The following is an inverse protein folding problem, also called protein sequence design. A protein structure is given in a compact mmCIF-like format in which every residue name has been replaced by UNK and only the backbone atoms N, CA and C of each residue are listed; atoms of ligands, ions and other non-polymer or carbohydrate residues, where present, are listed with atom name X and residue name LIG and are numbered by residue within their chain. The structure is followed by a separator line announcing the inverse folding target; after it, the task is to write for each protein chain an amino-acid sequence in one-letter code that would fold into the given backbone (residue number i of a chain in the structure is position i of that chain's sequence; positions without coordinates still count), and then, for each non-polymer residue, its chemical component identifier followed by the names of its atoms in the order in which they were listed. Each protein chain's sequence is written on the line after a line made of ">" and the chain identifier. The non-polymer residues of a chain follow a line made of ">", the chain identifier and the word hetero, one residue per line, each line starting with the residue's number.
data_IF_717613670893
#
_entry.id   IF_717613670893
#
_cell.length_a   1.000
_cell.length_b   1.000
_cell.length_c   1.000
_cell.angle_alpha   90.00
_cell.angle_beta   90.00
_cell.angle_gamma   90.00
#
_symmetry.space_group_name_H-M   'P 1'
#
loop_
_entity.id
_entity.type
_entity.pdbx_description
1 polymer ?
#
# COMPACT_ATOMS: atom_id res chain seq x y z
N UNK A 1 19.15 27.65 1.44
CA UNK A 1 19.00 26.18 0.77
C UNK A 1 17.56 27.00 0.30
N UNK A 2 16.97 26.70 -0.96
CA UNK A 2 15.92 27.61 -1.36
C UNK A 2 15.06 26.27 -0.97
N UNK A 3 14.02 26.82 -0.42
CA UNK A 3 13.01 25.86 0.34
C UNK A 3 11.95 25.21 -1.20
N UNK A 4 11.94 23.89 -1.53
CA UNK A 4 11.07 23.00 -2.19
C UNK A 4 9.63 23.11 -1.66
N UNK A 5 9.32 23.66 -3.00
CA UNK A 5 7.74 23.94 -2.71
C UNK A 5 7.46 22.82 -3.47
N UNK A 6 5.86 22.33 -2.66
CA UNK A 6 4.38 20.75 -3.32
C UNK A 6 4.66 20.91 -4.55
N UNK A 7 4.02 22.35 -5.11
CA UNK A 7 3.99 22.57 -6.86
C UNK A 7 5.20 22.35 -7.86
N UNK A 8 6.26 22.38 -7.74
CA UNK A 8 7.60 21.75 -8.28
C UNK A 8 7.65 20.52 -8.99
N UNK A 9 6.84 19.51 -7.61
CA UNK A 9 6.95 18.30 -7.73
C UNK A 9 5.81 17.34 -7.64
N UNK A 10 4.22 18.34 -7.55
CA UNK A 10 2.94 17.33 -7.69
C UNK A 10 3.19 16.94 -9.01
N UNK A 11 1.80 16.41 -9.30
CA UNK A 11 0.74 16.04 -10.65
C UNK A 11 -0.21 16.93 -10.61
N UNK A 12 0.12 18.13 -11.55
CA UNK A 12 -0.90 19.13 -11.70
C UNK A 12 -2.53 18.65 -12.42
N UNK A 13 -3.55 18.75 -11.79
CA UNK A 13 -4.85 18.55 -12.96
C UNK A 13 -4.92 17.33 -12.89
N UNK A 14 -4.98 16.43 -11.43
CA UNK A 14 -5.16 14.93 -11.39
C UNK A 14 -6.64 14.44 -11.94
N UNK A 15 -6.99 13.55 -12.61
CA UNK A 15 -8.16 13.21 -12.77
C UNK A 15 -8.66 12.74 -11.66
N UNK A 16 -9.87 13.26 -11.54
CA UNK A 16 -11.23 13.28 -9.88
C UNK A 16 -12.09 12.59 -10.82
N UNK A 17 -12.49 12.09 -9.65
CA UNK A 17 -13.96 11.03 -9.18
C UNK A 17 -15.14 12.58 -8.79
N UNK A 18 -16.65 12.39 -9.71
CA UNK A 18 -16.85 13.34 -8.88
C UNK A 18 -18.37 12.65 -8.36
N UNK A 19 -18.97 12.82 -7.10
CA UNK A 19 -20.02 12.28 -6.29
C UNK A 19 -21.54 12.52 -6.96
N UNK A 20 -22.60 12.37 -6.94
CA UNK A 20 -22.47 11.00 -7.16
C UNK A 20 -22.16 10.61 -8.01
N UNK A 21 -21.34 8.86 -7.26
CA UNK A 21 -20.70 8.21 -8.76
C UNK A 21 -21.11 6.89 -8.14
N UNK A 22 -21.31 5.94 -9.09
CA UNK A 22 -20.85 4.27 -8.97
C UNK A 22 -19.51 3.39 -8.24
N UNK A 23 -19.70 2.60 -7.59
CA UNK A 23 -18.25 1.69 -7.96
C UNK A 23 -17.95 1.20 -8.83
N UNK A 24 -18.77 0.66 -10.00
CA UNK A 24 -18.28 -0.07 -11.58
C UNK A 24 -17.81 1.48 -12.21
N UNK A 25 -18.41 2.68 -12.38
CA UNK A 25 -17.50 3.57 -12.91
C UNK A 25 -16.24 3.95 -12.10
N UNK A 26 -15.82 3.79 -10.93
CA UNK A 26 -14.68 3.94 -10.20
C UNK A 26 -13.85 3.32 -11.02
N UNK A 27 -14.62 1.87 -11.18
CA UNK A 27 -13.37 0.72 -11.61
C UNK A 27 -13.26 0.48 -13.07
N UNK A 28 -14.22 1.65 -14.01
CA UNK A 28 -13.62 1.74 -15.22
C UNK A 28 -12.61 2.41 -15.20
N UNK A 29 -12.76 3.98 -14.32
CA UNK A 29 -11.56 4.91 -14.83
C UNK A 29 -10.37 4.05 -14.17
N UNK A 30 -10.34 3.00 -13.10
CA UNK A 30 -9.29 2.72 -12.88
C UNK A 30 -8.30 1.82 -13.66
N UNK A 31 -8.73 0.89 -14.49
CA UNK A 31 -8.54 0.28 -15.54
C UNK A 31 -7.85 1.19 -16.93
N UNK A 32 -9.02 2.23 -17.07
CA UNK A 32 -8.32 3.14 -18.30
C UNK A 32 -7.38 3.88 -17.50
N UNK A 33 -6.97 4.38 -16.25
CA UNK A 33 -5.31 5.09 -16.01
C UNK A 33 -4.70 4.71 -15.43
N UNK A 34 -4.80 3.12 -15.32
CA UNK A 34 -3.76 2.25 -14.63
C UNK A 34 -3.29 2.97 -13.30
N UNK A 35 -4.51 3.90 -12.89
CA UNK A 35 -3.56 4.38 -11.07
C UNK A 35 -4.20 3.56 -9.98
N UNK A 36 -3.81 4.07 -8.86
CA UNK A 36 -4.24 2.95 -7.71
C UNK A 36 -5.33 3.68 -6.99
N UNK A 37 -5.22 5.54 -7.17
CA UNK A 37 -6.25 5.44 -6.66
C UNK A 37 -6.95 7.48 -7.27
N UNK A 38 -7.73 7.69 -6.81
CA UNK A 38 -8.39 9.12 -7.41
C UNK A 38 -9.13 10.16 -6.28
N UNK A 39 -8.40 11.33 -6.48
CA UNK A 39 -9.27 12.24 -5.34
C UNK A 39 -10.67 12.21 -6.09
N UNK A 40 -11.56 12.54 -4.66
CA UNK A 40 -13.27 12.54 -4.90
C UNK A 40 -13.66 13.70 -4.45
N UNK A 41 -14.33 14.35 -5.60
CA UNK A 41 -14.91 16.34 -5.09
C UNK A 41 -16.61 15.75 -5.15
N UNK A 42 -17.10 16.57 -4.64
CA UNK A 42 -18.36 17.07 -4.49
C UNK A 42 -18.34 17.45 -6.01
N UNK A 43 -19.66 16.99 -6.80
CA UNK A 43 -19.82 17.70 -8.07
C UNK A 43 -20.41 19.52 -8.42
N UNK A 44 -21.19 19.97 -7.27
CA UNK A 44 -21.45 21.11 -6.91
C UNK A 44 -20.55 22.36 -6.81
N UNK A 45 -19.88 21.87 -5.44
CA UNK A 45 -18.95 22.33 -4.57
C UNK A 45 -17.24 22.66 -5.14
N UNK A 46 -16.89 21.31 -6.20
CA UNK A 46 -15.91 21.08 -6.54
C UNK A 46 -14.69 21.03 -5.47
N UNK A 47 -15.29 21.18 -4.42
CA UNK A 47 -14.25 20.80 -2.88
C UNK A 47 -14.17 19.05 -3.04
N UNK A 48 -12.79 19.14 -2.74
CA UNK A 48 -12.50 17.46 -1.67
C UNK A 48 -12.92 17.14 -1.00
N UNK A 49 -13.95 15.50 -1.33
CA UNK A 49 -14.46 14.53 -0.09
C UNK A 49 -13.29 13.92 -0.24
N UNK A 50 -12.31 13.08 -0.83
CA UNK A 50 -11.38 12.35 -0.07
C UNK A 50 -11.00 11.40 -1.10
N UNK A 51 -10.14 10.34 -0.63
CA UNK A 51 -9.63 9.65 -1.69
C UNK A 51 -10.35 8.47 -2.05
N UNK A 52 -10.66 7.57 -3.25
CA UNK A 52 -10.46 6.47 -3.20
C UNK A 52 -9.77 5.57 -3.76
N UNK A 53 -9.34 4.23 -3.36
CA UNK A 53 -8.61 3.56 -4.04
C UNK A 53 -9.30 2.31 -4.19
N UNK A 54 -8.65 1.63 -5.62
CA UNK A 54 -8.69 0.12 -6.17
C UNK A 54 -8.86 -1.05 -4.87
N UNK A 55 -7.97 -1.07 -4.09
CA UNK A 55 -7.88 -2.05 -3.05
C UNK A 55 -9.11 -2.31 -2.55
N UNK A 56 -10.03 -0.35 -1.93
CA UNK A 56 -10.81 -0.23 -1.28
C UNK A 56 -12.16 -1.13 -1.96
N UNK A 57 -11.98 -0.44 -3.33
CA UNK A 57 -13.26 -0.69 -4.71
C UNK A 57 -13.10 -2.25 -4.70
N UNK A 58 -12.41 -3.31 -4.47
CA UNK A 58 -12.21 -4.16 -4.46
C UNK A 58 -12.59 -5.29 -3.45
N UNK A 59 -12.20 -4.65 -2.39
CA UNK A 59 -12.60 -5.15 -0.46
C UNK A 59 -13.75 -4.81 -0.68
N UNK A 60 -15.17 -4.43 -1.16
CA UNK A 60 -16.37 -3.96 -1.07
C UNK A 60 -16.92 -4.45 -2.39
N UNK A 61 -17.11 -5.91 -2.82
CA UNK A 61 -18.18 -5.70 -4.51
C UNK A 61 -19.44 -5.46 -4.21
N UNK A 62 -19.86 -5.47 -2.98
CA UNK A 62 -21.45 -5.28 -2.38
C UNK A 62 -21.86 -4.04 -2.38
N UNK A 63 -20.79 -2.92 -2.24
CA UNK A 63 -21.55 -1.47 -1.97
C UNK A 63 -21.21 -0.67 -3.25
N UNK A 64 -22.38 -0.55 -3.92
CA UNK A 64 -22.67 0.42 -5.56
C UNK A 64 -22.44 1.59 -5.10
N UNK A 65 -22.29 2.20 -3.71
CA UNK A 65 -22.35 3.70 -3.97
C UNK A 65 -21.01 4.38 -2.90
N UNK A 66 -20.55 4.73 -4.54
CA UNK A 66 -18.70 5.16 -4.07
C UNK A 66 -18.75 5.92 -2.98
N UNK A 67 -19.64 7.04 -2.59
CA UNK A 67 -19.38 7.57 -1.33
C UNK A 67 -19.63 7.22 -0.19
N UNK A 68 -19.53 6.07 0.00
CA UNK A 68 -19.47 5.07 1.08
C UNK A 68 -18.16 4.63 1.07
N UNK A 69 -17.46 4.08 0.05
CA UNK A 69 -16.38 4.31 -0.29
C UNK A 69 -15.03 4.61 -0.03
N UNK A 70 -15.47 6.13 0.12
CA UNK A 70 -14.25 6.92 -0.23
C UNK A 70 -13.50 7.37 1.26
N UNK A 71 -12.69 7.16 1.55
CA UNK A 71 -11.85 7.70 2.61
C UNK A 71 -11.79 9.39 2.91
N UNK A 72 -12.11 10.15 3.47
CA UNK A 72 -12.52 11.27 4.04
C UNK A 72 -11.69 12.38 4.88
N UNK A 73 -10.88 11.11 5.64
CA UNK A 73 -9.82 12.13 6.56
C UNK A 73 -7.99 11.09 5.61
N UNK A 74 -8.04 12.21 4.75
CA UNK A 74 -6.76 12.27 4.31
C UNK A 74 -6.14 13.70 4.20
N UNK A 75 -4.65 13.58 3.93
CA UNK A 75 -3.93 14.42 4.16
C UNK A 75 -3.63 15.44 3.04
N UNK A 76 -4.04 16.75 2.98
CA UNK A 76 -4.13 17.85 2.11
C UNK A 76 -2.95 19.02 2.59
N UNK A 77 -2.31 19.61 1.39
CA UNK A 77 -1.78 20.85 1.36
C UNK A 77 -1.70 21.62 0.49
N UNK A 78 -1.21 22.68 0.36
CA UNK A 78 -1.35 23.76 -0.44
C UNK A 78 0.07 23.67 -1.30
N UNK A 79 -0.30 24.60 -2.95
CA UNK A 79 0.92 24.25 -3.59
C UNK A 79 2.30 25.35 -3.31
N UNK A 80 1.95 25.95 -2.69
CA UNK A 80 3.43 27.26 -2.18
C UNK A 80 3.60 26.30 -1.25
N UNK A 81 3.28 25.47 -0.08
CA UNK A 81 3.75 25.14 1.28
C UNK A 81 4.82 23.81 0.84
N UNK A 82 5.91 24.10 1.64
CA UNK A 82 7.12 23.73 1.93
C UNK A 82 7.29 21.73 1.93
N UNK A 83 7.72 21.24 1.00
CA UNK A 83 8.11 19.94 0.41
C UNK A 83 8.02 19.33 2.23
N UNK A 84 8.62 19.64 3.90
CA UNK A 84 8.41 18.91 4.52
C UNK A 84 7.28 18.94 5.17
N UNK A 85 6.11 19.99 5.41
CA UNK A 85 4.78 19.74 5.24
C UNK A 85 3.85 18.22 4.50
N UNK A 86 4.46 18.39 3.48
CA UNK A 86 3.35 16.79 2.55
C UNK A 86 4.01 16.02 3.11
N UNK A 87 5.64 15.64 3.55
CA UNK A 87 6.22 14.93 3.74
C UNK A 87 5.80 14.51 5.36
N UNK A 88 5.68 15.67 6.12
CA UNK A 88 4.95 15.52 8.04
C UNK A 88 3.73 14.68 7.40
N UNK A 89 2.95 15.31 6.45
CA UNK A 89 1.25 14.79 6.33
C UNK A 89 1.41 13.06 6.08
N UNK A 90 2.25 13.04 5.24
CA UNK A 90 2.67 11.81 4.99
C UNK A 90 2.91 10.45 5.99
N UNK A 91 3.90 11.05 6.78
CA UNK A 91 4.45 10.02 7.66
C UNK A 91 3.43 9.89 8.84
N UNK A 92 2.35 10.82 9.48
CA UNK A 92 1.78 11.12 10.26
C UNK A 92 -0.12 10.48 10.03
N UNK A 93 -0.19 10.43 8.81
CA UNK A 93 -1.02 9.81 8.48
C UNK A 93 -0.90 8.12 8.19
N UNK A 94 0.22 7.91 7.85
CA UNK A 94 0.82 7.01 7.32
C UNK A 94 -0.02 6.60 5.70
N UNK A 95 0.56 7.81 4.89
CA UNK A 95 0.16 8.44 3.88
C UNK A 95 0.87 8.25 2.66
N UNK A 96 0.71 7.50 2.08
CA UNK A 96 1.90 7.57 0.23
C UNK A 96 1.49 8.43 -0.27
N UNK A 97 0.63 9.44 -0.32
CA UNK A 97 -0.06 10.71 -0.88
C UNK A 97 -0.69 11.74 -0.33
N UNK A 98 -0.64 13.18 -0.97
CA UNK A 98 -1.20 14.42 -0.44
C UNK A 98 -1.98 14.87 -1.70
N UNK A 99 -3.07 15.34 -1.21
CA UNK A 99 -4.20 16.11 -2.40
C UNK A 99 -3.29 17.36 -1.96
N UNK A 100 -3.05 18.27 -3.20
CA UNK A 100 -2.93 19.68 -3.17
C UNK A 100 -4.09 20.60 -3.66
N UNK A 101 -4.39 21.27 -2.59
CA UNK A 101 -6.00 22.09 -2.88
C UNK A 101 -5.68 23.75 -2.35
N UNK A 102 -6.71 24.38 -2.99
CA UNK A 102 -6.73 25.65 -2.87
C UNK A 102 -7.71 26.14 -1.55
N UNK A 103 -7.68 27.24 -1.24
CA UNK A 103 -8.21 27.56 -0.06
C UNK A 103 -9.65 27.40 -0.25
N UNK A 104 -10.84 26.96 -1.35
CA UNK A 104 -11.96 26.79 -1.21
C UNK A 104 -12.38 24.94 -1.30
N UNK A 105 -10.78 24.47 -0.86
CA UNK A 105 -10.22 22.63 -1.00
C UNK A 105 -10.69 22.09 -2.25
N UNK A 106 -10.80 23.04 -3.43
CA UNK A 106 -10.89 22.22 -5.01
C UNK A 106 -9.25 21.63 -4.94
N UNK A 107 -9.11 20.41 -5.75
CA UNK A 107 -7.86 20.23 -6.29
C UNK A 107 -7.00 20.05 -7.32
N UNK A 108 -6.29 20.52 -6.84
CA UNK A 108 -5.20 21.49 -7.84
C UNK A 108 -3.90 20.46 -8.47
N UNK A 109 -3.90 19.18 -7.89
CA UNK A 109 -3.03 18.66 -7.68
C UNK A 109 -3.17 17.25 -6.86
N UNK A 110 -1.99 16.48 -7.17
CA UNK A 110 -1.71 15.25 -6.33
C UNK A 110 0.13 15.19 -6.29
N UNK A 111 0.44 14.41 -5.09
CA UNK A 111 1.77 14.40 -4.54
C UNK A 111 1.45 13.25 -3.99
N UNK A 112 2.88 12.31 -4.58
CA UNK A 112 3.10 10.94 -4.22
C UNK A 112 4.49 10.89 -3.37
N UNK A 113 4.76 9.86 -2.17
CA UNK A 113 6.28 9.52 -2.68
C UNK A 113 6.47 8.63 -3.28
N UNK A 114 6.49 8.68 -4.61
CA UNK A 114 6.99 7.89 -5.76
C UNK A 114 7.06 9.06 -6.33
N UNK A 115 6.41 10.35 -6.58
CA UNK A 115 6.73 11.88 -7.15
C UNK A 115 8.75 12.22 -6.31
N UNK A 116 8.03 12.25 -5.30
CA UNK A 116 9.45 12.89 -4.12
C UNK A 116 10.40 12.06 -4.36
N UNK A 117 10.60 10.82 -4.55
CA UNK A 117 11.55 9.85 -4.80
C UNK A 117 12.11 9.86 -6.00
N UNK A 118 11.27 9.89 -7.11
CA UNK A 118 11.52 9.92 -8.95
C UNK A 118 12.29 11.05 -8.97
N UNK A 119 11.48 12.35 -8.67
CA UNK A 119 11.66 14.13 -9.05
C UNK A 119 12.83 14.53 -8.33
N UNK A 120 12.55 14.04 -7.09
CA UNK A 120 13.47 15.09 -5.82
C UNK A 120 15.08 14.32 -5.14
N UNK A 121 14.55 12.72 -4.45
CA UNK A 121 16.09 12.27 -4.37
C UNK A 121 16.46 11.22 -5.11
N UNK A 122 16.35 11.17 -6.47
CA UNK A 122 16.87 10.30 -7.48
C UNK A 122 17.58 11.20 -7.89
N UNK A 123 17.45 12.46 -8.12
CA UNK A 123 18.09 13.64 -8.52
C UNK A 123 18.97 14.92 -7.77
N UNK A 124 19.13 14.38 -6.22
CA UNK A 124 19.84 14.97 -5.89
C UNK A 124 21.09 14.77 -5.11
N UNK A 125 21.88 15.02 -5.52
CA UNK A 125 23.57 14.54 -5.60
C UNK A 125 24.09 14.86 -4.30
N UNK A 126 23.61 16.00 -3.31
CA UNK A 126 23.84 15.88 -2.34
C UNK A 126 23.50 14.69 -1.11
N UNK A 127 22.69 13.53 -1.27
CA UNK A 127 22.15 12.58 -0.91
C UNK A 127 23.21 11.51 -1.07
N UNK A 128 24.21 11.51 -2.04
CA UNK A 128 25.48 10.73 -1.79
C UNK A 128 26.49 10.40 -0.65
N UNK A 129 26.35 11.07 0.22
CA UNK A 129 27.08 11.52 1.32
C UNK A 129 25.80 10.77 2.57
N UNK A 130 24.79 10.32 2.29
CA UNK A 130 23.80 10.33 3.30
C UNK A 130 23.23 8.86 3.34
N UNK A 131 23.93 7.80 3.64
CA UNK A 131 23.66 5.91 3.81
C UNK A 131 22.24 6.02 4.80
N UNK A 132 21.48 4.69 4.09
CA UNK A 132 20.42 4.68 4.61
C UNK A 132 19.97 4.07 5.93
N UNK A 133 21.25 3.88 6.44
CA UNK A 133 21.43 3.04 7.68
C UNK A 133 21.30 3.44 9.16
N UNK A 134 20.09 4.54 9.44
CA UNK A 134 19.38 5.16 10.30
C UNK A 134 17.58 5.12 9.86
N UNK A 135 17.83 4.94 8.45
CA UNK A 135 16.18 5.25 7.49
C UNK A 135 15.36 3.45 7.20
N UNK A 136 16.45 2.26 6.89
CA UNK A 136 15.78 0.89 6.76
C UNK A 136 14.93 0.52 8.17
N UNK A 137 14.02 -0.06 8.00
CA UNK A 137 13.64 -0.96 9.11
C UNK A 137 14.52 -2.49 9.60
N UNK A 138 14.37 -2.72 10.65
CA UNK A 138 15.21 -3.86 11.33
C UNK A 138 14.07 -4.87 11.63
N UNK A 139 13.10 -4.05 12.05
CA UNK A 139 12.08 -5.25 12.45
C UNK A 139 10.93 -5.48 11.40
N UNK A 140 11.09 -6.43 10.67
CA UNK A 140 10.17 -6.47 8.99
C UNK A 140 9.94 -8.30 9.63
N UNK A 141 8.74 -8.45 9.24
CA UNK A 141 8.18 -10.00 9.18
C UNK A 141 9.24 -10.74 8.13
N UNK A 142 8.93 -11.91 8.03
CA UNK A 142 10.04 -12.85 7.09
C UNK A 142 9.08 -14.48 6.86
N UNK A 143 8.71 -14.71 5.93
CA UNK A 143 8.60 -15.93 5.80
C UNK A 143 9.69 -16.75 5.94
N UNK A 144 9.44 -18.62 5.91
CA UNK A 144 10.73 -19.39 5.72
C UNK A 144 10.17 -19.66 3.87
N UNK A 145 11.02 -20.08 3.63
CA UNK A 145 10.94 -20.50 2.06
C UNK A 145 10.25 -21.94 1.65
N UNK A 146 10.12 -22.46 2.66
CA UNK A 146 9.06 -23.54 2.85
C UNK A 146 7.88 -23.41 3.29
N UNK A 147 7.16 -22.33 3.59
CA UNK A 147 6.20 -21.61 4.32
C UNK A 147 5.34 -22.10 3.07
N UNK A 148 3.91 -22.55 3.52
CA UNK A 148 2.48 -22.91 2.54
C UNK A 148 2.07 -21.07 2.31
N UNK A 149 1.51 -21.01 1.22
CA UNK A 149 1.43 -19.63 0.18
C UNK A 149 -0.42 -19.04 1.07
N UNK A 150 -0.67 -20.35 1.91
CA UNK A 150 -2.25 -19.59 2.73
C UNK A 150 -1.53 -18.53 4.16
N UNK A 151 -0.52 -19.24 4.80
CA UNK A 151 0.17 -18.80 5.74
C UNK A 151 1.48 -17.78 5.55
N UNK A 152 2.33 -17.73 4.04
CA UNK A 152 2.33 -16.66 3.48
C UNK A 152 1.65 -15.03 3.09
N UNK A 153 0.27 -15.28 2.98
CA UNK A 153 -0.54 -14.29 2.56
C UNK A 153 -0.95 -13.56 4.12
N UNK A 154 -1.43 -14.38 4.86
CA UNK A 154 -1.47 -14.31 6.44
C UNK A 154 -0.44 -13.34 7.10
N UNK A 155 0.96 -14.31 7.11
CA UNK A 155 2.01 -12.87 7.47
C UNK A 155 1.89 -11.68 6.92
N UNK A 156 1.90 -11.70 5.65
CA UNK A 156 1.66 -10.50 4.70
C UNK A 156 1.06 -9.44 4.70
N UNK A 157 -0.66 -9.82 5.58
CA UNK A 157 -1.53 -8.86 5.93
C UNK A 157 -1.11 -8.50 7.47
N UNK A 158 -0.85 -9.44 7.98
CA UNK A 158 -0.66 -9.15 9.71
C UNK A 158 0.29 -7.96 10.10
N UNK A 159 1.45 -8.32 9.33
CA UNK A 159 2.90 -7.22 8.89
C UNK A 159 2.12 -5.86 8.09
N UNK A 160 1.07 -5.81 7.77
CA UNK A 160 0.25 -4.68 6.72
C UNK A 160 1.70 -4.23 5.55
N UNK A 161 2.64 -5.44 5.13
CA UNK A 161 3.58 -5.41 4.54
C UNK A 161 2.91 -5.74 2.65
N UNK A 162 3.42 -5.35 1.62
CA UNK A 162 3.22 -4.99 0.58
C UNK A 162 3.75 -5.98 -0.30
N UNK A 163 5.42 -6.55 0.38
CA UNK A 163 5.88 -7.45 -0.15
C UNK A 163 6.74 -7.96 1.05
N UNK A 164 6.55 -9.23 1.13
CA UNK A 164 7.67 -9.88 2.15
C UNK A 164 8.87 -10.71 2.43
N UNK A 165 10.29 -9.94 3.30
CA UNK A 165 11.30 -11.36 2.21
C UNK A 165 11.26 -13.03 2.61
N UNK A 166 11.58 -13.75 2.10
CA UNK A 166 11.45 -15.29 1.78
C UNK A 166 12.70 -15.20 2.56
N UNK A 167 13.17 -16.21 3.34
CA UNK A 167 14.61 -16.63 3.89
C UNK A 167 14.73 -18.19 3.83
N UNK A 168 15.76 -18.59 4.01
CA UNK A 168 16.38 -20.42 3.87
C UNK A 168 16.57 -20.34 5.24
N UNK A 169 17.19 -21.71 5.20
CA UNK A 169 17.13 -22.42 6.80
C UNK A 169 18.57 -21.39 7.20
N UNK A 170 19.31 -21.44 7.17
CA UNK A 170 20.87 -20.07 7.44
C UNK A 170 20.33 -18.96 7.90
N UNK A 171 18.57 -18.43 7.48
CA UNK A 171 18.69 -17.00 7.11
C UNK A 171 18.91 -16.10 6.37
N UNK A 172 19.30 -16.46 5.33
CA UNK A 172 19.86 -15.71 3.90
C UNK A 172 18.22 -15.15 3.30
N UNK A 173 18.37 -14.31 2.96
CA UNK A 173 17.88 -14.22 1.59
C UNK A 173 17.13 -14.56 0.23
N UNK A 174 16.64 -15.36 0.19
CA UNK A 174 16.47 -16.01 -1.07
C UNK A 174 15.34 -15.81 -2.05
N UNK A 175 14.34 -14.84 -1.87
CA UNK A 175 13.06 -14.21 -2.55
C UNK A 175 12.51 -13.08 -1.92
N UNK A 176 11.50 -12.86 -2.46
CA UNK A 176 10.18 -11.65 -2.43
C UNK A 176 8.61 -12.37 -2.81
N UNK A 177 8.27 -12.00 -1.68
CA UNK A 177 7.29 -12.40 -2.20
C UNK A 177 6.11 -11.33 -1.88
N UNK A 178 5.04 -11.01 -2.92
CA UNK A 178 3.92 -9.61 -2.79
C UNK A 178 2.83 -10.37 -2.89
N UNK A 179 1.56 -9.45 -2.67
CA UNK A 179 -0.05 -9.74 -2.72
C UNK A 179 -0.32 -10.47 -3.95
N UNK A 180 0.23 -9.61 -4.95
CA UNK A 180 0.37 -10.28 -6.52
C UNK A 180 0.48 -11.34 -6.64
N UNK A 181 1.65 -11.74 -6.26
CA UNK A 181 2.40 -13.15 -6.63
C UNK A 181 1.46 -14.15 -6.15
N UNK A 182 0.66 -13.98 -4.52
CA UNK A 182 -0.11 -15.04 -3.90
C UNK A 182 -1.40 -15.12 -4.54
N UNK A 183 -1.98 -13.73 -4.78
CA UNK A 183 -3.27 -14.23 -6.16
C UNK A 183 -3.10 -14.60 -7.53
N UNK A 184 -2.31 -14.75 -7.79
CA UNK A 184 -1.68 -15.09 -9.65
C UNK A 184 -2.78 -16.62 -9.84
N UNK A 185 -2.40 -17.47 -8.81
CA UNK A 185 -2.91 -19.00 -8.92
C UNK A 185 -4.29 -19.29 -7.71
N UNK A 186 -5.19 -18.08 -7.42
CA UNK A 186 -5.71 -18.06 -6.13
C UNK A 186 -7.17 -18.42 -6.97
N UNK A 187 -7.89 -19.15 -6.49
CA UNK A 187 -9.49 -19.40 -6.90
C UNK A 187 -10.43 -18.40 -6.17
N UNK A 188 -11.22 -18.17 -6.29
CA UNK A 188 -12.52 -17.43 -5.07
C UNK A 188 -13.75 -18.63 -5.46
N UNK A 189 -13.60 -19.64 -4.25
CA UNK A 189 -14.39 -20.41 -4.37
C UNK A 189 -15.95 -19.82 -3.40
N UNK A 190 -16.94 -20.27 -3.77
CA UNK A 190 -18.17 -20.11 -2.97
C UNK A 190 -18.70 -20.89 -1.92
N UNK A 191 -18.23 -20.70 -0.78
CA UNK A 191 -18.41 -22.04 0.26
C UNK A 191 -19.71 -21.80 1.02
N UNK A 192 -20.82 -22.63 0.98
CA UNK A 192 -21.71 -22.41 1.82
C UNK A 192 -21.28 -22.65 3.57
N UNK A 193 -21.79 -22.17 4.65
CA UNK A 193 -20.94 -21.92 5.84
C UNK A 193 -23.01 -22.28 6.54
N UNK A 194 -22.55 -23.11 7.43
CA UNK A 194 -23.70 -23.46 8.38
C UNK A 194 -23.50 -22.37 9.46
N UNK A 195 -24.42 -21.88 10.34
CA UNK A 195 -24.14 -21.26 11.89
C UNK A 195 -25.21 -21.53 12.43
N UNK A 196 -24.58 -22.07 13.48
CA UNK A 196 -26.01 -22.64 14.29
C UNK A 196 -26.33 -20.73 15.46
N UNK A 197 -27.19 -20.89 15.12
CA UNK A 197 -27.47 -19.44 16.14
C UNK A 197 -28.01 -19.87 17.70
N UNK A 198 -27.17 -19.85 18.35
CA UNK A 198 -26.56 -20.39 19.48
C UNK A 198 -27.92 -19.13 20.76
N UNK A 199 -29.10 -20.36 20.63
CA UNK A 199 -30.04 -19.34 21.65
C UNK A 199 -29.46 -19.07 22.82
N UNK A 200 -29.20 -17.71 23.43
CA UNK A 200 -29.31 -17.42 24.86
C UNK A 200 -30.46 -16.66 25.55
N UNK A 201 -31.17 -17.68 25.52
CA UNK A 201 -32.44 -17.78 26.63
C UNK A 201 -32.64 -19.31 27.23
N UNK A 202 -32.50 -19.45 28.38
CA UNK A 202 -32.89 -20.89 29.00
C UNK A 202 -34.45 -20.90 29.62
N UNK A 203 -34.90 -20.57 28.40
CA UNK A 203 -36.48 -20.85 29.03
C UNK A 203 -37.70 -20.74 27.49
N UNK A 204 -36.88 -21.40 26.14
CA UNK A 204 -37.68 -22.33 25.81
C UNK A 204 -38.18 -23.54 25.46
N UNK A 205 -38.59 -24.62 26.34
CA UNK A 205 -39.10 -25.70 26.00
C UNK A 205 -40.34 -25.78 24.33
N UNK A 206 -39.85 -26.59 23.79
CA UNK A 206 -40.41 -26.75 22.50
C UNK A 206 -40.26 -25.84 21.14
N UNK A 207 -39.34 -26.02 20.54
CA UNK A 207 -39.30 -26.57 19.18
C UNK A 207 -38.04 -27.04 18.67
N UNK A 208 -38.17 -28.65 18.38
CA UNK A 208 -36.88 -29.10 17.40
C UNK A 208 -36.77 -28.23 16.12
N UNK A 209 -36.27 -27.59 15.88
CA UNK A 209 -35.47 -27.31 14.58
C UNK A 209 -34.42 -25.61 14.94
N UNK A 210 -33.33 -25.90 15.17
CA UNK A 210 -32.21 -24.90 15.68
C UNK A 210 -32.54 -24.22 14.12
N UNK A 211 -32.51 -23.11 14.06
CA UNK A 211 -32.88 -22.01 12.78
C UNK A 211 -30.70 -22.04 12.24
N UNK A 212 -30.72 -23.29 11.81
CA UNK A 212 -29.32 -23.08 10.86
C UNK A 212 -29.55 -21.71 9.58
N UNK A 213 -28.97 -20.98 9.82
CA UNK A 213 -28.32 -20.22 9.19
C UNK A 213 -27.35 -20.19 7.82
N UNK A 214 -28.10 -20.63 6.79
CA UNK A 214 -27.08 -20.84 5.90
C UNK A 214 -26.66 -19.75 4.91
N UNK A 215 -25.59 -19.43 4.74
CA UNK A 215 -24.73 -18.14 4.34
C UNK A 215 -23.54 -18.36 3.30
N UNK A 216 -23.51 -17.89 2.04
CA UNK A 216 -22.68 -18.27 1.09
C UNK A 216 -21.72 -16.82 1.20
N UNK A 217 -19.94 -17.37 1.85
CA UNK A 217 -19.23 -16.60 2.05
C UNK A 217 -18.38 -17.16 0.30
N UNK A 218 -17.33 -16.02 -0.17
CA UNK A 218 -16.49 -16.07 -0.64
C UNK A 218 -14.98 -16.04 -0.03
N UNK A 219 -14.28 -17.65 -0.27
CA UNK A 219 -13.45 -17.64 0.36
C UNK A 219 -12.13 -17.91 -0.68
N UNK A 220 -11.29 -17.11 -0.42
CA UNK A 220 -9.96 -16.92 -1.51
C UNK A 220 -8.84 -18.57 -1.44
N UNK A 221 -9.00 -19.26 -1.81
CA UNK A 221 -8.65 -20.50 -1.89
C UNK A 221 -7.16 -20.55 -2.99
N UNK A 222 -6.29 -21.10 -1.71
CA UNK A 222 -5.12 -20.77 -2.70
C UNK A 222 -4.26 -22.36 -2.93
N UNK A 223 -3.08 -22.00 -4.49
CA UNK A 223 -3.27 -23.67 -3.69
C UNK A 223 -2.04 -23.98 -2.82
N UNK A 224 -2.33 -25.44 -2.37
CA UNK A 224 -0.94 -26.37 -1.44
C UNK A 224 0.22 -26.17 -1.93
N UNK A 225 1.14 -25.49 -1.77
CA UNK A 225 2.25 -25.55 -2.48
C UNK A 225 2.89 -24.06 -1.32
N UNK A 226 4.79 -24.32 -1.09
CA UNK A 226 5.53 -23.79 -0.52
C UNK A 226 5.59 -21.93 -1.63
N UNK A 227 6.01 -21.17 -0.83
CA UNK A 227 6.03 -19.93 -1.31
C UNK A 227 7.40 -19.86 -2.15
N UNK A 228 8.57 -20.90 -2.18
CA UNK A 228 9.97 -20.71 -3.16
C UNK A 228 9.23 -21.22 -4.27
N UNK A 229 8.13 -21.82 -4.45
CA UNK A 229 7.26 -22.10 -5.66
C UNK A 229 7.40 -20.43 -6.93
N UNK A 230 6.69 -19.66 -5.54
CA UNK A 230 6.43 -17.92 -6.50
C UNK A 230 6.93 -17.18 -6.22
N UNK A 231 7.99 -17.16 -5.64
CA UNK A 231 8.80 -16.06 -5.23
C UNK A 231 9.09 -15.62 -6.16
N UNK A 232 9.49 -14.32 -5.97
CA UNK A 232 10.68 -13.57 -7.25
C UNK A 232 12.15 -13.84 -6.58
N UNK A 233 13.02 -14.32 -7.26
CA UNK A 233 14.58 -14.44 -7.36
C UNK A 233 15.17 -13.50 -7.78
N UNK A 234 14.72 -12.72 -8.34
CA UNK A 234 15.51 -11.77 -9.31
C UNK A 234 15.30 -10.09 -8.43
N UNK A 235 16.45 -10.47 -7.22
CA UNK A 235 16.23 -9.22 -6.17
C UNK A 235 17.30 -7.70 -6.01
N UNK A 236 16.71 -7.09 -6.38
CA UNK A 236 17.08 -5.87 -6.25
C UNK A 236 17.58 -5.54 -4.77
N UNK A 237 18.61 -5.48 -4.47
CA UNK A 237 18.72 -5.40 -2.52
C UNK A 237 19.65 -4.14 -2.34
N UNK A 238 19.62 -3.44 -1.19
CA UNK A 238 20.25 -1.95 -0.63
C UNK A 238 21.74 -2.86 0.46
N UNK A 239 22.31 -1.75 0.99
CA UNK A 239 23.32 -2.48 2.10
C UNK A 239 23.21 -1.40 2.78
N UNK A 240 23.84 -1.49 4.15
CA UNK A 240 23.03 -0.01 4.94
C UNK A 240 24.09 1.03 4.47
N UNK A 241 25.52 0.54 4.21
CA UNK A 241 25.92 1.65 4.00
C UNK A 241 25.78 2.62 2.38
N UNK A 242 24.64 2.16 1.45
CA UNK A 242 24.39 2.50 0.54
C UNK A 242 23.28 3.88 0.78
N UNK A 243 24.00 4.85 -0.44
CA UNK A 243 23.84 6.12 -0.09
C UNK A 243 21.78 6.45 -0.86
N UNK A 244 21.22 7.06 0.16
CA UNK A 244 19.71 6.96 0.17
C UNK A 244 19.85 7.78 -1.84
N UNK A 245 20.66 7.97 -2.01
CA UNK A 245 20.29 8.21 -3.87
C UNK A 245 20.68 7.29 -4.16
N UNK A 246 21.48 6.40 -4.06
CA UNK A 246 21.49 5.42 -5.15
C UNK A 246 20.09 4.18 -4.74
N UNK A 247 20.17 4.19 -3.47
CA UNK A 247 18.45 3.79 -3.23
C UNK A 247 16.93 4.32 -3.98
N UNK A 248 17.12 5.83 -3.72
CA UNK A 248 16.09 6.14 -4.39
C UNK A 248 16.69 5.78 -6.50
N UNK A 249 17.36 5.78 -6.94
CA UNK A 249 17.90 5.15 -8.30
C UNK A 249 17.71 4.12 -8.61
N UNK A 250 17.69 3.04 -7.70
CA UNK A 250 17.12 1.53 -7.88
C UNK A 250 16.07 1.95 -7.30
N UNK A 251 14.89 2.30 -7.05
CA UNK A 251 13.51 2.35 -7.04
C UNK A 251 13.20 2.67 -8.12
N UNK A 252 13.54 4.02 -8.75
CA UNK A 252 12.96 4.66 -10.03
C UNK A 252 13.50 3.49 -10.91
N UNK A 253 14.63 2.87 -11.55
CA UNK A 253 15.23 1.91 -12.38
C UNK A 253 13.92 0.54 -12.15
N UNK A 254 13.71 0.05 -11.50
CA UNK A 254 13.39 -1.16 -10.98
C UNK A 254 11.81 -1.03 -10.95
N UNK A 255 11.53 0.12 -11.10
CA UNK A 255 9.84 0.34 -10.58
C UNK A 255 9.65 -0.14 -9.15
N UNK A 256 10.24 -0.32 -8.35
CA UNK A 256 10.01 -0.93 -6.75
C UNK A 256 10.08 0.14 -5.56
N UNK A 257 9.30 -0.11 -4.46
CA UNK A 257 8.76 0.49 -3.36
C UNK A 257 9.89 0.30 -1.99
N UNK A 258 10.10 -0.79 -2.39
CA UNK A 258 11.32 -1.07 -1.09
C UNK A 258 11.90 -2.20 -1.74
N UNK A 259 13.27 -2.26 -1.20
CA UNK A 259 13.90 -3.14 -1.13
C UNK A 259 14.82 -3.61 0.16
N UNK A 260 14.81 -5.42 -0.17
CA UNK A 260 15.63 -5.46 1.44
C UNK A 260 16.74 -5.62 1.25
N UNK A 261 17.19 -4.90 3.52
CA UNK A 261 18.46 -4.62 3.06
C UNK A 261 19.43 -5.68 3.22
N UNK A 262 20.83 -6.58 3.14
CA UNK A 262 21.27 -7.12 3.50
C UNK A 262 22.85 -7.04 3.77
N UNK A 263 23.53 -7.75 4.91
CA UNK A 263 24.95 -7.61 5.28
C UNK A 263 25.81 -9.25 4.17
N UNK A 264 26.88 -9.09 4.17
CA UNK A 264 27.84 -10.01 4.08
C UNK A 264 27.11 -10.82 2.77
N UNK A 265 27.01 -11.98 2.69
CA UNK A 265 26.60 -12.87 1.89
C UNK A 265 25.22 -13.09 1.42
N UNK A 266 24.55 -12.77 1.82
CA UNK A 266 23.33 -12.73 2.04
C UNK A 266 22.34 -12.39 3.11
N UNK A 267 22.90 -12.17 4.45
CA UNK A 267 22.30 -11.93 5.22
C UNK A 267 21.20 -11.43 6.01
N UNK A 268 19.73 -11.35 5.72
CA UNK A 268 18.60 -10.34 5.92
C UNK A 268 18.86 -9.62 7.02
N UNK A 269 19.14 -7.85 6.77
CA UNK A 269 19.28 -6.98 8.13
C UNK A 269 18.00 -6.10 7.87
N UNK A 270 17.12 -5.75 7.01
CA UNK A 270 15.92 -5.10 7.29
C UNK A 270 15.43 -4.67 5.80
N UNK A 271 14.39 -4.09 5.80
CA UNK A 271 13.48 -3.35 4.73
C UNK A 271 14.09 -1.97 4.55
N UNK A 272 14.48 -1.20 3.61
CA UNK A 272 14.17 0.08 3.08
C UNK A 272 13.08 -0.11 2.25
N UNK A 273 12.23 1.01 2.65
CA UNK A 273 11.20 1.91 1.97
C UNK A 273 11.10 2.74 1.43
N UNK A 274 10.28 3.31 0.18
CA UNK A 274 10.31 4.82 -0.47
C UNK A 274 10.01 5.69 1.06
N UNK A 275 8.45 5.38 1.99
CA UNK A 275 8.40 6.16 2.70
C UNK A 275 9.58 6.38 3.72
N UNK A 276 10.67 5.74 4.18
CA UNK A 276 11.72 5.26 4.96
C UNK A 276 12.62 6.56 4.63
N UNK A 277 12.86 6.61 3.02
CA UNK A 277 13.98 7.25 2.71
C UNK A 277 13.79 9.40 2.77
N UNK A 278 12.21 9.25 2.46
CA UNK A 278 11.99 10.60 2.51
C UNK A 278 11.45 11.15 3.66
N UNK A 279 11.86 10.56 4.65
CA UNK A 279 12.41 10.96 6.20
C UNK A 279 13.40 12.12 5.93
N UNK A 280 14.58 11.91 5.32
CA UNK A 280 15.73 12.59 5.22
C UNK A 280 15.37 14.17 4.81
N UNK A 281 14.27 14.39 4.34
CA UNK A 281 13.92 15.77 4.03
C UNK A 281 13.44 16.40 5.64
N UNK A 282 13.16 15.73 6.39
CA UNK A 282 12.70 16.14 7.83
C UNK A 282 14.29 16.87 8.79
N UNK A 283 15.12 16.01 7.95
CA UNK A 283 16.49 16.02 9.11
C UNK A 283 17.54 17.03 8.40
N UNK A 284 16.98 18.07 7.12
CA UNK A 284 17.62 18.76 6.59
C UNK A 284 17.34 20.59 7.08
#
# INVERSE_FOLDING_TARGET
>A
VKKMRVKTLMTPDPVVIELPATREYALSLFRKYKVRSFPVINKNTKALVGIISIKRVLLHPDEEQLAMLVKRDVPTVKPNDDLKKAVRAMLEMDYRRVVVVDDEKRVLGILTVGDIVRRYLAKNEKLKDVTIERYYQKNVGVVWHGTPLKAALKALLLCNAMAIPVIDDEGNLVGMVDETDLLKDSEVVRVMKQTALAASSEEDWILESNPTLLFEKAELQLPKRPVSDIMNRELVVATPHMSIYDVAQKMVQYHIEQLPVIKGEGELVGIVRDMDIIKVILNK
#
